data_IF_767695306691
#
_entry.id   IF_767695306691
#
_cell.length_a   1.000
_cell.length_b   1.000
_cell.length_c   1.000
_cell.angle_alpha   90.00
_cell.angle_beta   90.00
_cell.angle_gamma   90.00
#
_symmetry.space_group_name_H-M   'P 1'
#
loop_
_entity.id
_entity.type
_entity.pdbx_description
1 polymer ?
#
# COMPACT_ATOMS: atom_id res chain seq x y z
N UNK A 1 6.84 -17.46 -2.63
CA UNK A 1 6.65 -16.62 -1.88
C UNK A 1 5.63 -16.88 -1.30
N UNK A 2 5.32 -16.43 -0.02
CA UNK A 2 3.83 -16.29 0.57
C UNK A 2 3.55 -14.78 0.19
N UNK A 3 2.13 -14.91 -0.09
CA UNK A 3 1.40 -13.67 -0.16
C UNK A 3 1.02 -12.99 1.54
N UNK A 4 1.05 -11.54 1.52
CA UNK A 4 0.67 -11.09 3.18
C UNK A 4 -0.17 -10.77 3.53
N UNK A 5 -0.92 -10.00 2.00
CA UNK A 5 -1.69 -8.93 2.15
C UNK A 5 -2.14 -8.64 0.48
N UNK A 6 -3.48 -8.21 0.30
CA UNK A 6 -3.87 -7.90 -1.24
C UNK A 6 -4.36 -5.82 -0.70
N UNK A 7 -3.92 -5.45 -1.97
CA UNK A 7 -4.22 -4.21 -1.81
C UNK A 7 -5.09 -3.83 -3.29
N UNK A 8 -6.29 -3.30 -3.03
CA UNK A 8 -7.32 -3.45 -3.91
C UNK A 8 -7.34 -1.60 -4.95
N UNK A 9 -6.66 -1.45 -5.77
CA UNK A 9 -6.76 -0.19 -6.22
C UNK A 9 -8.06 0.69 -7.21
N UNK A 10 -8.49 1.56 -6.72
CA UNK A 10 -9.95 1.77 -7.37
C UNK A 10 -9.34 3.26 -7.52
N UNK A 11 -10.18 3.69 -8.55
CA UNK A 11 -10.30 5.09 -9.32
C UNK A 11 -10.65 5.95 -8.63
N UNK A 12 -10.64 7.15 -7.87
CA UNK A 12 -11.38 7.92 -7.55
C UNK A 12 -11.81 9.27 -8.69
N UNK A 13 -13.07 9.99 -8.09
CA UNK A 13 -13.82 10.42 -9.51
C UNK A 13 -12.59 11.86 -9.40
N UNK A 14 -12.18 12.07 -8.82
CA UNK A 14 -11.05 13.22 -8.97
C UNK A 14 -9.54 12.62 -10.08
N UNK A 15 -9.94 11.32 -10.33
CA UNK A 15 -8.80 11.22 -11.51
C UNK A 15 -7.57 10.52 -10.64
N UNK A 16 -7.59 10.24 -9.58
CA UNK A 16 -6.46 9.49 -8.76
C UNK A 16 -6.83 8.83 -8.61
N UNK A 17 -5.90 7.26 -8.26
CA UNK A 17 -6.19 6.30 -7.87
C UNK A 17 -5.72 6.20 -5.93
N UNK A 18 -6.29 5.31 -5.34
CA UNK A 18 -6.31 4.66 -4.42
C UNK A 18 -6.32 3.34 -3.82
N UNK A 19 -5.44 2.94 -3.13
CA UNK A 19 -5.57 1.63 -2.74
C UNK A 19 -5.66 1.01 -1.54
N UNK A 20 -6.69 0.04 -1.24
CA UNK A 20 -6.93 -0.10 -0.25
C UNK A 20 -6.83 -1.87 0.54
N UNK A 21 -6.41 -1.73 1.41
CA UNK A 21 -6.46 -3.18 2.33
C UNK A 21 -7.22 -3.70 1.90
N UNK A 22 -7.63 -5.12 1.38
CA UNK A 22 -8.78 -6.11 1.00
C UNK A 22 -8.37 -7.16 1.46
N UNK A 23 -7.27 -7.70 1.78
CA UNK A 23 -7.13 -9.13 2.48
C UNK A 23 -5.82 -9.21 2.96
N UNK A 24 -5.78 -9.96 4.34
CA UNK A 24 -4.40 -10.75 4.46
C UNK A 24 -4.80 -11.75 5.08
N UNK A 25 -2.80 -12.24 4.84
CA UNK A 25 -3.47 -14.26 5.01
C UNK A 25 -3.55 -13.83 6.80
N UNK A 26 -4.50 -15.07 7.38
CA UNK A 26 -4.72 -15.50 8.85
C UNK A 26 -3.11 -15.60 9.80
N UNK A 27 -2.44 -16.00 8.60
CA UNK A 27 -1.06 -16.48 9.59
C UNK A 27 0.04 -15.15 9.13
N UNK A 28 -0.62 -14.50 8.35
CA UNK A 28 1.06 -13.37 8.18
C UNK A 28 1.31 -12.70 9.02
N UNK A 29 2.75 -12.17 10.04
CA UNK A 29 3.12 -11.75 11.57
C UNK A 29 2.74 -11.16 11.34
N UNK A 30 2.33 -10.34 12.83
CA UNK A 30 1.45 -9.30 12.70
C UNK A 30 3.18 -8.20 13.07
N UNK A 31 4.31 -8.38 13.03
CA UNK A 31 5.16 -7.37 12.88
C UNK A 31 5.56 -6.95 11.80
N UNK A 32 4.82 -8.04 10.37
CA UNK A 32 5.25 -7.50 8.94
C UNK A 32 3.40 -7.23 8.51
N UNK A 33 2.77 -7.44 9.24
CA UNK A 33 1.21 -7.16 8.65
C UNK A 33 0.44 -6.97 10.39
N UNK A 34 0.65 -5.70 10.37
CA UNK A 34 -0.18 -5.40 12.19
C UNK A 34 -1.59 -5.55 11.49
N UNK A 35 -2.36 -6.15 12.66
CA UNK A 35 -4.05 -6.00 12.72
C UNK A 35 -4.72 -5.19 12.98
N UNK A 36 -3.82 -4.56 14.25
CA UNK A 36 -4.69 -3.14 14.37
C UNK A 36 -3.52 -1.93 14.08
N UNK A 37 -4.48 -0.46 13.66
CA UNK A 37 -3.81 0.76 13.31
C UNK A 37 -2.74 1.25 14.81
N UNK A 38 -1.70 0.26 15.53
CA UNK A 38 -1.41 0.45 16.87
C UNK A 38 -0.28 1.97 16.52
N UNK A 39 0.11 2.35 15.84
CA UNK A 39 1.32 3.17 15.60
C UNK A 39 0.75 4.47 14.82
N UNK A 40 -0.57 4.52 15.02
CA UNK A 40 -1.14 5.95 14.09
C UNK A 40 -1.17 6.86 15.19
N UNK A 41 -0.54 8.20 14.67
CA UNK A 41 -0.28 9.21 15.61
C UNK A 41 -1.45 9.97 15.70
N UNK A 42 -2.42 9.63 15.43
CA UNK A 42 -4.37 10.12 16.22
C UNK A 42 -4.18 9.07 17.09
N UNK A 43 -4.20 9.08 18.46
CA UNK A 43 -4.74 7.97 19.28
C UNK A 43 -6.26 7.45 19.11
N UNK A 44 -7.22 8.36 18.29
CA UNK A 44 -8.07 7.94 18.19
C UNK A 44 -8.59 6.33 16.88
N UNK A 45 -7.48 6.42 16.63
CA UNK A 45 -7.42 6.07 14.99
C UNK A 45 -6.84 4.51 15.59
N UNK A 46 -5.93 4.34 16.75
CA UNK A 46 -4.95 3.14 16.83
C UNK A 46 -6.03 1.99 17.09
N UNK A 47 -7.36 1.93 17.15
CA UNK A 47 -7.72 0.93 17.36
C UNK A 47 -8.43 0.15 16.31
N UNK A 48 -8.24 1.05 15.20
CA UNK A 48 -8.93 0.35 14.16
C UNK A 48 -7.97 -0.47 13.33
N UNK A 49 -8.73 -1.30 12.60
CA UNK A 49 -8.23 -2.56 11.68
C UNK A 49 -7.68 -2.29 10.56
N UNK A 50 -6.26 -2.79 10.42
CA UNK A 50 -5.98 -2.28 9.38
C UNK A 50 -5.78 -2.87 7.92
N UNK A 51 -7.23 -3.75 7.55
CA UNK A 51 -8.19 -3.91 6.79
C UNK A 51 -9.27 -2.94 6.34
N UNK A 52 -9.32 -3.22 5.08
CA UNK A 52 -10.41 -2.25 4.68
C UNK A 52 -10.15 -0.79 4.75
N UNK A 53 -8.54 -0.48 4.85
CA UNK A 53 -8.23 1.15 5.28
C UNK A 53 -7.61 1.56 3.49
N UNK A 54 -7.58 2.81 3.24
CA UNK A 54 -7.18 3.53 2.58
C UNK A 54 -5.47 3.40 2.72
N UNK A 55 -4.57 2.84 1.79
CA UNK A 55 -3.36 3.01 2.53
C UNK A 55 -2.45 3.71 1.76
N UNK A 56 -2.73 3.97 0.44
CA UNK A 56 -2.32 4.39 -0.93
C UNK A 56 -3.12 5.86 -1.13
N UNK A 57 -2.77 6.77 -1.82
CA UNK A 57 -3.82 7.64 -2.47
C UNK A 57 -3.38 8.93 -2.79
N UNK A 58 -4.05 9.58 -3.73
CA UNK A 58 -3.32 10.73 -4.67
C UNK A 58 -2.55 9.98 -5.52
N UNK A 59 -2.36 8.74 -6.40
CA UNK A 59 -1.78 7.96 -7.29
C UNK A 59 -2.31 9.06 -8.54
N UNK A 60 -1.38 9.37 -9.67
CA UNK A 60 -1.74 9.67 -10.98
C UNK A 60 -1.33 8.98 -12.01
N UNK A 61 -1.74 8.55 -13.16
CA UNK A 61 -1.35 7.47 -14.16
C UNK A 61 -0.58 8.33 -15.00
N UNK A 62 0.58 8.45 -15.48
CA UNK A 62 1.15 8.32 -16.49
C UNK A 62 2.35 7.85 -17.59
N UNK A 63 1.74 7.59 -18.92
CA UNK A 63 2.59 6.71 -19.39
C UNK A 63 3.09 5.54 -18.32
N UNK A 64 2.27 4.77 -18.29
CA UNK A 64 2.06 3.44 -17.37
C UNK A 64 3.46 3.39 -16.01
N UNK A 65 3.45 4.74 -15.46
CA UNK A 65 3.12 4.97 -14.31
C UNK A 65 2.68 5.71 -12.92
N UNK A 66 2.68 5.09 -12.20
CA UNK A 66 1.61 5.58 -11.19
C UNK A 66 2.52 6.70 -9.94
N UNK A 67 2.20 7.79 -10.01
CA UNK A 67 2.89 9.06 -9.59
C UNK A 67 2.58 9.75 -8.49
N UNK A 68 3.09 10.93 -7.77
CA UNK A 68 3.06 11.45 -6.96
C UNK A 68 2.23 10.85 -5.44
N UNK A 69 2.07 9.85 -5.26
CA UNK A 69 1.21 9.18 -3.80
C UNK A 69 2.09 8.98 -3.02
N UNK A 70 1.05 8.43 -1.96
CA UNK A 70 1.11 8.60 -0.21
C UNK A 70 0.94 7.08 -0.35
N UNK A 71 2.04 6.46 0.73
CA UNK A 71 1.49 5.57 1.40
C UNK A 71 2.05 5.77 2.75
N UNK A 72 0.89 5.29 3.66
CA UNK A 72 0.65 5.38 5.05
C UNK A 72 1.38 3.59 5.47
N UNK A 73 2.57 3.60 6.38
CA UNK A 73 3.14 2.24 7.04
C UNK A 73 2.47 2.25 8.17
N UNK A 74 1.44 1.25 8.39
CA UNK A 74 1.28 0.97 9.51
C UNK A 74 2.06 0.72 10.76
N UNK A 75 2.91 0.08 10.36
CA UNK A 75 3.86 -0.43 10.76
C UNK A 75 5.29 0.52 11.76
N UNK A 76 4.85 2.17 10.97
CA UNK A 76 5.69 2.84 12.13
C UNK A 76 4.59 3.69 12.18
N UNK A 77 3.51 4.06 11.82
CA UNK A 77 2.50 5.04 11.93
C UNK A 77 2.77 6.01 10.93
N UNK A 78 3.57 6.17 10.30
CA UNK A 78 4.01 7.39 9.09
C UNK A 78 3.39 7.24 7.38
N UNK A 79 3.79 8.00 7.43
CA UNK A 79 3.13 8.40 5.58
C UNK A 79 4.64 8.84 4.95
N UNK A 80 4.57 7.77 3.64
CA UNK A 80 6.02 7.94 3.05
C UNK A 80 5.36 8.86 1.21
N UNK A 81 5.91 9.08 0.37
CA UNK A 81 6.02 9.45 -0.52
C UNK A 81 5.91 8.19 -1.58
N UNK A 82 5.19 7.99 -2.49
CA UNK A 82 4.94 6.09 -3.53
C UNK A 82 5.18 6.65 -4.91
N UNK A 83 5.41 5.78 -5.55
CA UNK A 83 5.39 5.06 -6.55
C UNK A 83 5.58 4.17 -7.07
N UNK A 84 4.79 3.76 -8.27
CA UNK A 84 4.98 2.53 -8.90
C UNK A 84 4.90 2.61 -10.51
N UNK A 85 5.18 1.84 -11.09
CA UNK A 85 5.79 1.64 -12.64
C UNK A 85 4.89 -0.23 -13.26
N UNK A 86 4.18 -0.06 -14.27
CA UNK A 86 3.55 -0.77 -14.61
C UNK A 86 4.77 -1.47 -15.65
N UNK A 87 5.04 -2.87 -15.12
CA UNK A 87 6.02 -3.46 -15.76
C UNK A 87 5.51 -4.09 -16.97
N UNK A 88 4.10 -5.00 -16.73
CA UNK A 88 3.53 -5.74 -17.70
C UNK A 88 2.02 -5.63 -17.11
N UNK A 89 0.76 -5.94 -18.16
CA UNK A 89 -0.46 -5.97 -17.62
C UNK A 89 -1.20 -6.34 -16.41
N UNK A 90 -0.57 -7.42 -15.76
CA UNK A 90 0.13 -7.95 -14.10
C UNK A 90 0.60 -7.70 -13.24
N UNK A 91 1.41 -6.82 -13.46
CA UNK A 91 2.66 -6.48 -12.73
C UNK A 91 2.95 -5.35 -12.31
N UNK A 92 3.23 -4.69 -11.07
CA UNK A 92 3.24 -3.93 -10.58
C UNK A 92 5.05 -3.94 -10.08
N UNK A 93 5.84 -2.57 -10.81
CA UNK A 93 7.45 -2.57 -9.50
C UNK A 93 6.84 -1.23 -8.98
N UNK A 94 7.33 -1.57 -7.27
CA UNK A 94 6.71 -0.30 -6.30
C UNK A 94 7.85 0.28 -6.03
N UNK A 95 8.12 1.24 -5.99
CA UNK A 95 8.82 2.01 -5.52
C UNK A 95 8.75 2.76 -4.81
N UNK A 96 9.46 3.16 -3.00
CA UNK A 96 9.10 3.96 -2.23
C UNK A 96 9.96 5.00 -1.99
N UNK A 97 9.92 6.08 -1.52
CA UNK A 97 10.64 7.27 -1.30
C UNK A 97 11.32 6.84 0.35
N UNK A 98 12.04 8.12 0.22
CA UNK A 98 12.43 7.81 1.95
C UNK A 98 12.19 7.38 2.89
N UNK A 99 12.34 6.71 3.89
CA UNK A 99 12.14 6.20 4.61
C UNK A 99 11.26 5.03 4.63
N UNK A 100 10.90 4.46 3.71
CA UNK A 100 9.74 3.41 3.73
C UNK A 100 11.21 2.42 3.95
N UNK A 101 10.68 1.16 4.65
CA UNK A 101 11.94 -0.07 4.65
C UNK A 101 12.11 -0.48 3.73
N UNK A 102 11.35 -0.61 3.02
CA UNK A 102 11.79 -1.21 1.66
C UNK A 102 12.40 -0.17 0.62
N UNK A 103 12.95 1.15 1.30
CA UNK A 103 13.75 1.54 0.40
C UNK A 103 14.76 1.53 -0.26
N UNK A 104 15.48 1.61 -1.07
CA UNK A 104 16.33 1.24 -2.20
C UNK A 104 16.01 -0.14 -2.76
N UNK A 105 14.66 -0.55 -2.27
CA UNK A 105 14.52 -1.97 -2.68
C UNK A 105 13.27 -2.00 -3.42
N UNK A 106 13.01 -2.37 -4.80
CA UNK A 106 11.89 -2.76 -5.03
C UNK A 106 11.34 -3.42 -5.21
N UNK A 107 10.07 -3.43 -4.82
CA UNK A 107 8.88 -4.99 -4.36
C UNK A 107 8.20 -5.03 -5.79
N UNK A 108 8.20 -6.42 -6.39
CA UNK A 108 7.02 -6.69 -7.55
C UNK A 108 5.70 -6.97 -6.52
N UNK A 109 4.78 -6.52 -7.69
CA UNK A 109 3.16 -6.84 -7.13
C UNK A 109 2.50 -7.22 -7.99
N UNK A 110 1.76 -8.63 -7.78
CA UNK A 110 1.22 -9.10 -8.88
C UNK A 110 -0.25 -9.15 -9.11
N UNK A 111 -0.73 -8.30 -10.14
CA UNK A 111 -2.55 -8.77 -9.84
C UNK A 111 -2.93 -10.22 -9.68
N UNK A 112 -3.90 -9.93 -8.43
CA UNK A 112 -4.82 -10.81 -8.00
C UNK A 112 -5.42 -11.06 -8.87
N UNK A 113 -6.17 -12.45 -9.36
CA UNK A 113 -7.57 -12.15 -10.24
C UNK A 113 -8.09 -13.44 -9.85
N UNK A 114 -9.18 -13.19 -9.70
CA UNK A 114 -10.22 -14.23 -9.38
C UNK A 114 -10.84 -15.54 -10.27
#
# INVERSE_FOLDING_TARGET
>A
EGKVGRIRFIRHADGTYRGITSWRAANAPPEDNPRADLHNHNPKLRGRSTLGIVLIWNLTYEDGRYVDGYVYNPRDGDTYRFKAELLARNTLKIRGYMGIPLLGESQIWKRFER
#
